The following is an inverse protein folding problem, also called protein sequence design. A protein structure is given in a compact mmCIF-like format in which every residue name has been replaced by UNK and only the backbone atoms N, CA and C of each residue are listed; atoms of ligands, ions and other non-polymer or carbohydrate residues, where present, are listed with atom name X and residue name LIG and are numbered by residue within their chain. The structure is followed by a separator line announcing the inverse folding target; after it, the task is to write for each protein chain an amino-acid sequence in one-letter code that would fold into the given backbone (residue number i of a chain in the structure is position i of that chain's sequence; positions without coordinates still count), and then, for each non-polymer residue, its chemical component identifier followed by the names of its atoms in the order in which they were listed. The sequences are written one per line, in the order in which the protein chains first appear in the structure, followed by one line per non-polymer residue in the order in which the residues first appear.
data_IF_530053355252
#
_entry.id   IF_530053355252
#
_cell.length_a   1.000
_cell.length_b   1.000
_cell.length_c   1.000
_cell.angle_alpha   90.00
_cell.angle_beta   90.00
_cell.angle_gamma   90.00
#
_symmetry.space_group_name_H-M   'P 1'
#
loop_
_entity.id
_entity.type
_entity.pdbx_description
1 polymer ?
#
# COMPACT_ATOMS: atom_id res chain seq x y z
N UNK A 1 -4.27 9.60 3.83
CA UNK A 1 -3.87 8.04 4.13
C UNK A 1 -2.57 7.88 4.22
N UNK A 2 -1.75 7.29 5.61
CA UNK A 2 -1.14 7.20 5.65
C UNK A 2 -0.62 5.72 5.32
N UNK A 3 0.82 5.23 4.62
CA UNK A 3 1.17 3.32 4.60
C UNK A 3 0.93 2.99 6.17
N UNK A 4 0.78 1.79 6.11
CA UNK A 4 0.82 1.34 7.26
C UNK A 4 2.18 1.26 8.30
N UNK A 5 3.24 0.67 6.89
CA UNK A 5 4.07 0.02 6.73
C UNK A 5 5.47 1.31 6.54
N UNK A 6 5.10 2.91 6.15
CA UNK A 6 6.20 3.92 5.84
C UNK A 6 4.85 4.85 5.99
N UNK A 7 4.96 5.26 7.12
CA UNK A 7 4.14 6.46 8.12
C UNK A 7 4.86 7.75 7.15
N UNK A 8 5.62 7.44 6.91
CA UNK A 8 6.21 8.75 6.34
C UNK A 8 5.46 9.06 4.81
N UNK A 9 5.09 7.88 3.90
CA UNK A 9 4.61 8.36 2.93
C UNK A 9 3.22 7.91 2.51
N UNK A 10 2.44 9.51 2.48
CA UNK A 10 0.75 9.32 2.18
C UNK A 10 0.39 8.79 0.73
N UNK A 11 -0.09 7.60 1.14
CA UNK A 11 -1.00 7.05 0.26
C UNK A 11 -2.43 6.98 -0.07
N UNK A 12 -2.57 6.82 -1.23
CA UNK A 12 -4.16 6.68 -1.58
C UNK A 12 -4.43 5.22 -2.03
N UNK A 13 -3.77 4.23 -1.77
CA UNK A 13 -3.89 3.03 -2.26
C UNK A 13 -3.73 1.83 -1.01
N UNK A 14 -5.04 1.16 -1.04
CA UNK A 14 -5.30 0.01 -0.19
C UNK A 14 -4.75 -1.33 -0.73
N UNK A 15 -4.30 -2.49 -0.01
CA UNK A 15 -3.90 -3.48 -0.61
C UNK A 15 -5.59 -4.41 -0.70
N UNK A 16 -5.79 -4.92 -1.74
CA UNK A 16 -7.07 -5.56 -2.46
C UNK A 16 -7.54 -6.50 -1.60
N UNK A 17 -6.25 -7.33 -1.12
CA UNK A 17 -6.64 -8.50 -0.37
C UNK A 17 -6.79 -8.39 0.82
N UNK A 18 -6.65 -7.36 1.89
CA UNK A 18 -6.64 -6.93 3.12
C UNK A 18 -7.03 -5.62 3.59
N UNK A 19 -7.27 -4.78 2.54
CA UNK A 19 -7.59 -3.17 3.02
C UNK A 19 -7.04 -2.45 4.09
N UNK A 20 -5.65 -2.70 3.97
CA UNK A 20 -4.92 -1.89 4.71
C UNK A 20 -4.39 -1.56 3.38
N UNK A 21 -3.92 0.16 4.33
CA UNK A 21 -3.08 1.33 3.44
C UNK A 21 -1.29 0.98 3.41
N UNK A 22 -1.61 0.47 1.79
CA UNK A 22 -0.48 0.37 1.09
C UNK A 22 0.29 1.53 0.43
N UNK A 23 2.05 2.06 -0.27
CA UNK A 23 2.42 2.72 -0.81
C UNK A 23 2.80 1.89 -1.87
N UNK A 24 3.04 3.02 -2.83
CA UNK A 24 3.63 2.07 -4.44
C UNK A 24 5.27 1.79 -3.62
N UNK A 25 5.73 2.24 -2.63
CA UNK A 25 7.23 1.53 -2.38
C UNK A 25 6.99 -0.18 -1.60
N UNK A 26 5.22 -0.18 -0.86
CA UNK A 26 5.55 -1.44 -0.57
C UNK A 26 4.79 -2.43 -1.54
N UNK A 27 4.60 -1.57 -2.66
CA UNK A 27 4.39 -2.74 -4.12
C UNK A 27 5.53 -3.12 -4.85
N UNK A 28 7.08 -2.71 -4.37
CA UNK A 28 7.95 -3.18 -4.95
C UNK A 28 8.02 -4.65 -5.12
N UNK A 29 7.32 -5.48 -4.63
CA UNK A 29 7.43 -7.18 -5.07
C UNK A 29 6.23 -8.26 -4.77
N UNK A 30 5.01 -7.36 -4.85
CA UNK A 30 3.76 -7.92 -5.16
C UNK A 30 2.86 -8.24 -6.04
N UNK A 31 3.41 -9.49 -6.68
CA UNK A 31 2.49 -9.76 -7.95
C UNK A 31 1.23 -10.29 -8.29
N UNK A 32 0.47 -9.10 -7.28
CA UNK A 32 -0.99 -9.52 -6.91
C UNK A 32 -1.79 -7.91 -7.34
N UNK A 33 -1.04 -6.97 -7.63
CA UNK A 33 -1.28 -5.36 -8.26
C UNK A 33 -2.38 -4.87 -6.85
N UNK A 34 -2.61 -3.57 -6.81
CA UNK A 34 -3.33 -2.88 -6.22
C UNK A 34 -4.71 -2.11 -6.64
N UNK A 35 -5.84 -3.03 -6.60
CA UNK A 35 -6.93 -2.54 -6.79
C UNK A 35 -7.18 -1.22 -5.76
#
# INVERSE_FOLDING_TARGET
MRCATHPDVETNLRCGKCGKPICPKCLVQTPVGAR
#
